data_IF_999944574228
#
_entry.id   IF_999944574228
#
_cell.length_a   1.000
_cell.length_b   1.000
_cell.length_c   1.000
_cell.angle_alpha   90.00
_cell.angle_beta   90.00
_cell.angle_gamma   90.00
#
_symmetry.space_group_name_H-M   'P 1'
#
loop_
_entity.id
_entity.type
_entity.pdbx_description
1 polymer ?
#
# COMPACT_ATOMS: atom_id res chain seq x y z
N UNK A 1 10.93 -11.74 7.19
CA UNK A 1 9.53 -11.80 7.16
C UNK A 1 9.40 -12.89 6.58
N UNK A 2 9.02 -12.91 5.07
CA UNK A 2 8.41 -14.03 4.13
C UNK A 2 8.75 -15.09 3.81
N UNK A 3 10.06 -15.36 4.23
CA UNK A 3 10.52 -16.80 4.38
C UNK A 3 10.44 -17.72 5.81
N UNK A 4 10.20 -16.85 6.66
CA UNK A 4 9.39 -17.33 7.90
C UNK A 4 8.37 -17.84 7.82
N UNK A 5 7.16 -16.80 7.51
CA UNK A 5 5.98 -16.96 6.88
C UNK A 5 5.55 -18.86 6.30
N UNK A 6 6.39 -18.80 5.34
CA UNK A 6 6.14 -19.88 4.59
C UNK A 6 6.89 -21.09 5.32
N UNK A 7 7.84 -20.96 5.70
CA UNK A 7 9.39 -22.16 6.44
C UNK A 7 8.47 -22.96 7.91
N UNK A 8 8.39 -21.52 8.70
CA UNK A 8 7.69 -21.56 10.44
C UNK A 8 9.68 -21.51 10.88
N UNK A 9 10.71 -21.50 10.04
CA UNK A 9 12.12 -21.73 10.71
C UNK A 9 12.19 -20.67 11.43
N UNK A 10 12.53 -20.81 12.59
CA UNK A 10 12.79 -19.85 13.50
C UNK A 10 13.98 -18.63 13.16
N UNK A 11 15.09 -19.22 12.47
CA UNK A 11 16.08 -18.42 12.37
C UNK A 11 15.93 -17.41 10.93
N UNK A 12 14.73 -17.62 10.20
CA UNK A 12 14.04 -16.48 9.70
C UNK A 12 13.77 -14.97 10.19
N UNK A 13 12.65 -15.51 11.12
CA UNK A 13 12.68 -14.41 12.35
C UNK A 13 13.36 -13.84 12.92
N UNK A 14 14.19 -14.50 13.42
CA UNK A 14 15.20 -13.95 13.73
C UNK A 14 16.33 -12.80 13.30
N UNK A 15 16.45 -12.90 11.94
CA UNK A 15 17.48 -12.36 11.17
C UNK A 15 16.63 -11.26 10.86
N UNK A 16 15.40 -11.16 10.43
CA UNK A 16 14.26 -10.45 10.13
C UNK A 16 14.53 -9.37 11.47
N UNK A 17 14.05 -9.27 12.72
CA UNK A 17 14.27 -8.56 13.68
C UNK A 17 15.46 -8.42 13.90
N UNK A 18 16.42 -8.99 13.66
CA UNK A 18 17.99 -7.97 13.99
C UNK A 18 18.00 -6.80 12.58
N UNK A 19 18.02 -7.52 11.72
CA UNK A 19 17.82 -6.17 10.48
C UNK A 19 16.93 -4.96 10.65
N UNK A 20 15.35 -5.10 11.25
CA UNK A 20 14.91 -4.18 11.37
C UNK A 20 15.02 -3.39 12.62
N UNK A 21 15.44 -4.34 13.29
CA UNK A 21 16.21 -2.83 14.58
C UNK A 21 17.50 -1.94 13.68
N UNK A 22 18.28 -3.04 13.43
CA UNK A 22 19.47 -2.09 12.99
C UNK A 22 18.71 -0.69 12.45
N UNK A 23 17.96 -1.29 11.11
CA UNK A 23 16.93 0.09 10.42
C UNK A 23 16.38 1.14 11.06
N UNK A 24 16.08 0.38 12.33
CA UNK A 24 15.08 1.67 12.99
C UNK A 24 16.11 2.78 13.76
N UNK A 25 17.58 2.06 14.05
CA UNK A 25 18.38 3.40 14.11
C UNK A 25 18.66 4.10 13.62
N UNK A 26 18.39 3.93 11.94
CA UNK A 26 18.54 5.13 11.09
C UNK A 26 17.49 6.06 11.05
N UNK A 27 16.98 6.01 12.16
CA UNK A 27 15.33 7.40 11.85
C UNK A 27 16.07 8.05 13.07
N UNK A 28 16.84 7.46 14.13
CA UNK A 28 17.92 9.22 14.98
C UNK A 28 18.73 9.78 14.07
N UNK A 29 18.32 9.26 12.58
CA UNK A 29 19.53 10.64 11.83
C UNK A 29 17.88 12.04 11.41
N UNK A 30 18.11 12.66 12.52
CA UNK A 30 16.64 13.44 12.39
C UNK A 30 16.48 14.40 11.25
N UNK A 31 17.23 14.27 10.33
CA UNK A 31 17.38 14.94 8.53
C UNK A 31 16.82 14.08 7.71
N UNK A 32 16.21 13.09 8.20
CA UNK A 32 15.69 12.03 7.67
C UNK A 32 14.14 12.10 7.79
N UNK A 33 13.69 13.49 7.83
CA UNK A 33 12.37 13.59 7.76
C UNK A 33 11.94 13.80 6.41
N UNK A 34 10.90 12.87 5.97
CA UNK A 34 10.24 13.24 4.58
C UNK A 34 9.86 11.96 3.88
N UNK A 35 8.86 12.10 2.76
CA UNK A 35 7.75 11.15 3.04
C UNK A 35 8.22 9.17 2.70
N UNK A 36 9.76 9.25 2.20
CA UNK A 36 9.97 7.95 1.82
C UNK A 36 10.47 7.15 2.90
N UNK A 37 11.52 7.95 3.83
CA UNK A 37 12.42 7.42 4.85
C UNK A 37 11.58 6.81 5.98
N UNK A 38 11.02 7.69 6.20
CA UNK A 38 10.26 7.32 7.48
C UNK A 38 8.88 7.04 7.26
N UNK A 39 7.94 6.68 6.17
CA UNK A 39 7.44 5.76 5.73
C UNK A 39 8.05 4.39 5.30
N UNK A 40 9.02 4.37 5.01
CA UNK A 40 9.70 3.07 5.12
C UNK A 40 10.16 2.38 6.30
N UNK A 41 10.75 3.10 6.95
CA UNK A 41 11.33 2.85 8.84
C UNK A 41 9.48 2.03 9.20
N UNK A 42 8.29 3.04 9.60
CA UNK A 42 7.49 2.67 9.79
C UNK A 42 6.80 1.38 9.59
N UNK A 43 6.55 1.44 7.96
CA UNK A 43 6.14 0.05 7.37
C UNK A 43 7.23 -1.08 7.78
N UNK A 44 8.55 -0.76 8.19
CA UNK A 44 9.34 -2.43 8.24
C UNK A 44 8.71 -2.70 9.98
N UNK A 45 9.11 -1.97 10.54
CA UNK A 45 8.50 -2.18 11.90
C UNK A 45 7.02 -2.58 12.26
N UNK A 46 6.49 -1.78 11.45
CA UNK A 46 4.93 -2.69 11.53
C UNK A 46 4.61 -3.79 10.97
N UNK A 47 4.95 -4.16 9.76
CA UNK A 47 5.09 -5.75 9.05
C UNK A 47 6.19 -6.32 9.81
N UNK A 48 6.95 -6.26 10.93
CA UNK A 48 8.15 -6.94 11.77
C UNK A 48 6.56 -7.37 12.88
N UNK A 49 6.06 -6.13 12.85
CA UNK A 49 5.69 -6.58 15.02
C UNK A 49 4.41 -7.41 13.98
N UNK A 50 3.37 -7.09 13.08
CA UNK A 50 2.30 -8.22 13.09
C UNK A 50 2.41 -9.57 12.20
N UNK A 51 3.66 -9.69 11.14
CA UNK A 51 3.99 -10.98 10.94
C UNK A 51 4.70 -11.73 11.86
N UNK A 52 5.72 -11.20 12.47
CA UNK A 52 6.40 -12.05 13.79
C UNK A 52 5.51 -12.35 15.34
N UNK A 53 4.72 -11.70 15.45
CA UNK A 53 3.90 -11.26 16.28
C UNK A 53 3.99 -12.62 17.81
N UNK A 54 3.81 -13.29 17.28
CA UNK A 54 3.80 -14.85 17.99
C UNK A 54 4.85 -15.17 18.79
N UNK A 55 5.83 -15.39 17.84
CA UNK A 55 7.38 -15.32 17.80
C UNK A 55 8.13 -14.00 18.80
N UNK A 56 8.36 -13.26 18.81
CA UNK A 56 8.43 -11.92 19.61
C UNK A 56 8.74 -12.28 20.52
N UNK A 57 9.78 -11.97 20.98
CA UNK A 57 10.13 -11.47 22.57
C UNK A 57 9.53 -9.91 23.07
N UNK A 58 8.81 -10.18 24.81
CA UNK A 58 8.43 -9.09 25.46
C UNK A 58 9.61 -7.26 25.11
N UNK A 59 10.36 -7.89 25.22
CA UNK A 59 11.51 -6.31 24.87
C UNK A 59 10.96 -6.37 23.34
N UNK A 60 11.73 -7.38 22.42
CA UNK A 60 11.62 -6.60 21.10
C UNK A 60 10.13 -6.26 20.74
N UNK A 61 9.05 -6.68 20.97
CA UNK A 61 7.40 -6.12 20.40
C UNK A 61 7.30 -4.87 21.68
N UNK A 62 8.06 -4.73 22.82
CA UNK A 62 8.00 -3.19 23.00
C UNK A 62 8.80 -1.93 22.62
N UNK A 63 9.85 -2.72 22.10
CA UNK A 63 11.09 -1.90 20.89
C UNK A 63 10.15 -1.55 19.70
N UNK A 64 9.52 -2.34 19.06
CA UNK A 64 8.94 -2.60 18.00
C UNK A 64 7.85 -1.32 17.84
N UNK A 65 6.81 -1.46 18.76
CA UNK A 65 5.70 -0.68 19.28
C UNK A 65 6.00 0.69 19.23
N UNK A 66 7.05 0.91 19.82
CA UNK A 66 7.86 2.50 20.47
C UNK A 66 8.14 2.86 18.99
N UNK A 67 8.92 1.90 18.20
CA UNK A 67 9.49 2.27 16.83
C UNK A 67 8.08 2.89 15.78
N UNK A 68 7.02 1.80 16.07
CA UNK A 68 5.69 2.42 15.66
C UNK A 68 5.65 4.11 15.98
N UNK A 69 5.19 3.44 17.45
CA UNK A 69 4.92 4.88 17.99
C UNK A 69 5.20 6.14 17.11
N UNK A 70 6.81 6.34 17.57
CA UNK A 70 7.49 7.54 17.07
C UNK A 70 7.19 8.08 15.98
N UNK A 71 7.42 6.79 14.68
CA UNK A 71 7.26 7.07 13.83
C UNK A 71 6.06 7.54 12.92
N UNK A 72 4.70 6.99 13.58
CA UNK A 72 3.85 7.08 13.26
C UNK A 72 3.20 8.38 13.92
N UNK A 73 3.58 8.86 14.84
CA UNK A 73 2.98 10.07 15.37
C UNK A 73 3.86 10.97 14.80
N UNK A 74 5.17 10.83 14.50
CA UNK A 74 5.83 12.61 13.82
C UNK A 74 5.07 12.06 12.29
N UNK A 75 4.99 11.26 11.75
CA UNK A 75 4.31 11.18 10.29
C UNK A 75 2.65 12.16 10.23
N UNK A 76 1.75 11.92 11.43
CA UNK A 76 0.93 12.04 11.54
C UNK A 76 0.80 13.53 12.04
N UNK A 77 1.59 14.10 12.88
CA UNK A 77 2.12 15.79 13.57
C UNK A 77 2.20 16.18 11.97
N UNK A 78 3.65 15.79 11.00
CA UNK A 78 4.39 16.65 10.16
C UNK A 78 2.67 16.50 8.89
N UNK A 79 1.54 15.59 8.50
CA UNK A 79 0.96 15.45 7.58
C UNK A 79 -0.65 15.90 8.26
N UNK A 80 -1.02 15.87 9.07
CA UNK A 80 -2.62 16.64 9.46
C UNK A 80 -2.76 18.47 9.39
N UNK A 81 -3.56 18.24 8.45
CA UNK A 81 -3.99 19.70 8.09
C UNK A 81 -3.06 20.31 6.44
N UNK A 82 -2.51 18.90 6.08
CA UNK A 82 -1.57 19.21 4.95
C UNK A 82 -1.84 18.37 4.09
N UNK A 83 -2.05 16.67 4.19
CA UNK A 83 -2.61 15.90 3.38
C UNK A 83 -4.27 16.34 2.78
N UNK A 84 -4.81 17.31 3.24
CA UNK A 84 -6.19 17.54 2.65
C UNK A 84 -6.05 18.17 1.71
N UNK A 85 -4.91 19.19 1.35
CA UNK A 85 -4.56 20.40 0.29
C UNK A 85 -3.53 19.46 -0.66
N UNK A 86 -3.32 18.52 -0.44
CA UNK A 86 -2.35 17.46 -0.79
C UNK A 86 -2.87 16.26 -1.29
N UNK A 87 -4.31 15.67 -1.38
CA UNK A 87 -4.58 14.74 -1.47
C UNK A 87 -4.61 14.36 -2.86
N UNK A 88 -4.28 15.27 -4.07
CA UNK A 88 -3.93 14.89 -4.96
C UNK A 88 -3.06 14.46 -5.51
N UNK A 89 -1.65 14.60 -4.66
CA UNK A 89 -0.29 14.60 -4.89
C UNK A 89 -0.13 12.85 -4.68
N UNK A 90 0.02 12.13 -5.69
CA UNK A 90 0.99 10.91 -5.90
C UNK A 90 2.08 10.23 -4.64
N UNK A 91 2.93 11.13 -4.18
CA UNK A 91 3.43 10.92 -2.41
C UNK A 91 2.67 10.71 -1.56
N UNK A 92 2.11 11.37 -1.20
CA UNK A 92 0.83 11.31 -0.36
C UNK A 92 -0.09 9.72 -0.60
N UNK A 93 -0.53 9.39 -0.98
CA UNK A 93 -1.28 8.50 -1.77
C UNK A 93 -0.09 7.12 -0.97
N UNK A 94 1.17 7.09 -1.93
CA UNK A 94 1.86 6.08 -2.11
C UNK A 94 2.75 6.10 -0.70
N UNK A 95 2.85 7.30 -0.17
CA UNK A 95 3.94 6.39 1.06
C UNK A 95 2.56 7.22 2.49
N UNK A 96 2.49 8.07 2.60
CA UNK A 96 1.92 8.25 4.33
C UNK A 96 1.13 7.80 4.25
N UNK A 97 -0.16 8.06 3.14
CA UNK A 97 -1.81 7.79 3.24
C UNK A 97 -1.82 5.99 3.94
N UNK A 98 -1.24 5.17 2.66
CA UNK A 98 -0.98 3.69 2.78
C UNK A 98 -0.38 3.66 3.79
N UNK A 99 1.03 3.61 4.27
CA UNK A 99 2.15 3.45 5.42
C UNK A 99 0.85 3.40 7.03
N UNK A 100 0.61 5.38 6.89
CA UNK A 100 -0.06 5.25 7.99
C UNK A 100 -0.86 4.48 8.29
N UNK A 101 -2.56 4.05 7.41
CA UNK A 101 -3.43 3.42 7.07
C UNK A 101 -2.81 2.28 7.77
N UNK A 102 -1.59 1.63 7.50
CA UNK A 102 -1.41 -0.19 7.60
C UNK A 102 -1.28 0.18 8.88
N UNK A 103 -0.04 1.13 9.31
CA UNK A 103 0.65 0.91 10.67
C UNK A 103 -0.68 1.21 12.38
N UNK A 104 -1.37 1.91 11.35
CA UNK A 104 -2.71 2.26 12.49
C UNK A 104 -3.13 1.22 13.06
N UNK A 105 -3.66 0.22 11.76
CA UNK A 105 -4.32 -1.09 11.77
C UNK A 105 -3.20 -2.34 12.57
N UNK A 106 -2.29 -1.96 12.05
CA UNK A 106 -1.39 -3.48 13.09
C UNK A 106 -0.97 -2.90 14.48
N UNK A 107 -1.36 -1.41 14.57
CA UNK A 107 -1.79 -1.30 16.73
C UNK A 107 -2.62 -0.66 17.06
N UNK A 108 -3.90 -0.83 16.25
CA UNK A 108 -5.09 -1.03 16.86
C UNK A 108 -5.34 -1.37 17.97
N UNK A 109 -5.90 -0.71 18.98
CA UNK A 109 -6.25 -1.19 20.40
C UNK A 109 -5.21 -1.71 21.50
N UNK A 110 -3.64 -1.19 20.75
CA UNK A 110 -2.82 -1.38 21.53
C UNK A 110 -1.91 -0.16 21.55
N UNK A 111 -1.98 0.90 20.90
CA UNK A 111 -1.58 2.50 20.90
C UNK A 111 -2.76 3.36 20.51
N UNK A 112 -2.99 3.76 22.08
CA UNK A 112 -4.11 5.27 21.92
C UNK A 112 -4.32 5.91 20.70
N UNK A 113 -2.59 6.23 20.05
CA UNK A 113 -2.60 7.27 19.28
C UNK A 113 -2.63 6.63 17.98
N UNK A 114 -3.22 5.42 17.80
CA UNK A 114 -3.65 4.62 16.67
C UNK A 114 -4.80 5.28 16.17
N UNK A 115 -5.79 5.49 17.45
CA UNK A 115 -6.90 5.37 17.22
C UNK A 115 -7.62 7.07 15.92
N UNK A 116 -6.68 7.63 16.45
CA UNK A 116 -6.70 9.24 15.64
C UNK A 116 -5.95 8.99 14.20
N UNK A 117 -5.39 8.21 13.68
CA UNK A 117 -4.40 7.27 12.94
C UNK A 117 -5.65 6.95 11.98
N UNK A 118 -6.21 6.43 12.60
CA UNK A 118 -7.38 5.64 11.79
C UNK A 118 -8.51 6.31 11.47
N UNK A 119 -9.11 7.10 12.01
CA UNK A 119 -9.86 7.68 12.10
C UNK A 119 -9.45 9.43 10.62
N UNK A 120 -8.51 9.70 11.01
CA UNK A 120 -7.77 10.59 9.98
C UNK A 120 -7.48 9.60 8.69
N UNK A 121 -6.89 8.76 8.46
CA UNK A 121 -6.81 8.24 7.05
C UNK A 121 -8.43 7.94 6.50
N UNK A 122 -9.25 6.95 7.58
CA UNK A 122 -10.28 7.05 6.97
C UNK A 122 -11.55 8.04 6.13
N UNK A 123 -11.45 9.56 7.28
CA UNK A 123 -11.90 10.40 6.32
C UNK A 123 -11.38 10.82 5.48
N UNK A 124 -10.07 10.93 5.10
CA UNK A 124 -9.22 10.69 4.06
C UNK A 124 -9.81 10.44 2.57
N UNK A 125 -9.87 9.23 3.39
CA UNK A 125 -10.43 7.92 2.16
C UNK A 125 -11.34 8.14 1.33
N UNK A 126 -12.54 8.52 2.48
CA UNK A 126 -13.69 9.39 2.00
C UNK A 126 -14.04 10.43 1.68
N UNK A 127 -13.64 11.43 1.76
CA UNK A 127 -13.68 12.73 1.15
C UNK A 127 -12.56 12.84 -0.13
N UNK A 128 -12.05 12.12 -0.57
CA UNK A 128 -11.06 12.00 -1.53
C UNK A 128 -11.43 10.46 -2.79
N UNK A 129 -12.06 9.91 -2.22
CA UNK A 129 -12.07 8.18 -3.11
C UNK A 129 -13.43 8.57 -4.13
N UNK A 130 -14.27 9.13 -3.58
CA UNK A 130 -15.61 9.65 -4.04
C UNK A 130 -15.34 10.67 -5.23
N UNK A 131 -13.98 11.34 -4.84
CA UNK A 131 -13.36 12.43 -6.25
C UNK A 131 -12.81 11.77 -7.05
N UNK A 132 -12.40 10.66 -7.06
CA UNK A 132 -11.75 10.34 -8.44
C UNK A 132 -12.89 9.99 -9.59
N UNK A 133 -12.17 10.07 -10.63
CA UNK A 133 -13.62 10.03 -11.82
C UNK A 133 -14.09 8.65 -11.88
N UNK A 134 -15.71 8.93 -11.98
CA UNK A 134 -16.49 7.79 -12.25
C UNK A 134 -16.10 6.91 -13.06
N UNK A 135 -15.75 7.23 -14.16
CA UNK A 135 -15.23 6.30 -15.25
C UNK A 135 -14.01 5.37 -15.30
N UNK A 136 -13.35 5.72 -14.00
CA UNK A 136 -11.87 4.83 -13.28
C UNK A 136 -10.88 5.45 -13.83
N UNK A 137 -10.50 6.47 -14.77
CA UNK A 137 -9.41 7.36 -14.99
C UNK A 137 -8.85 7.84 -14.26
N UNK A 138 -7.11 7.64 -13.80
CA UNK A 138 -6.30 8.15 -12.69
C UNK A 138 -5.90 9.48 -13.07
N UNK A 139 -5.97 10.68 -12.65
CA UNK A 139 -5.57 12.12 -12.77
C UNK A 139 -4.22 12.36 -13.09
N UNK A 140 -3.41 11.48 -13.01
CA UNK A 140 -1.77 12.18 -12.97
C UNK A 140 -0.81 11.26 -13.80
N UNK A 141 -1.51 10.01 -14.71
CA UNK A 141 -0.97 9.55 -15.42
C UNK A 141 -0.07 8.25 -15.19
N UNK A 142 0.05 7.24 -16.44
CA UNK A 142 0.05 5.86 -16.14
C UNK A 142 1.51 5.68 -15.32
N UNK A 143 2.20 6.49 -15.02
CA UNK A 143 3.69 5.88 -14.20
C UNK A 143 3.46 6.00 -12.64
N UNK A 144 2.35 7.41 -12.28
CA UNK A 144 2.10 7.58 -11.02
C UNK A 144 0.72 6.86 -10.57
N UNK A 145 -0.24 6.27 -11.60
CA UNK A 145 -1.22 5.20 -11.79
C UNK A 145 -0.36 4.02 -10.96
N UNK A 146 0.73 3.73 -11.98
CA UNK A 146 1.49 2.30 -11.04
C UNK A 146 1.65 2.30 -9.62
N UNK A 147 2.65 3.16 -9.40
CA UNK A 147 3.19 3.29 -8.12
C UNK A 147 2.13 3.13 -7.01
N UNK A 148 0.55 3.95 -7.62
CA UNK A 148 -0.05 3.70 -6.30
C UNK A 148 -1.19 2.48 -6.36
N UNK A 149 -0.61 1.62 -7.26
CA UNK A 149 -1.73 0.55 -7.32
C UNK A 149 -1.91 -0.42 -6.18
N UNK A 150 -0.89 -0.44 -4.90
CA UNK A 150 -0.96 -0.89 -4.03
C UNK A 150 -1.51 -0.31 -3.13
N UNK A 151 -1.93 1.13 -2.80
CA UNK A 151 -2.35 2.06 -1.89
C UNK A 151 -4.24 2.03 -2.37
N UNK A 152 -4.76 1.79 -3.58
CA UNK A 152 -5.34 1.36 -4.77
C UNK A 152 -6.21 0.20 -3.58
N UNK A 153 -5.44 -0.83 -3.12
CA UNK A 153 -6.36 -1.98 -2.86
C UNK A 153 -6.13 -2.17 -1.47
N UNK A 154 -4.95 -2.16 -1.10
CA UNK A 154 -4.69 -2.52 0.53
C UNK A 154 -5.69 -0.76 1.35
N UNK A 155 -5.99 -0.17 0.82
CA UNK A 155 -6.62 0.61 1.79
C UNK A 155 -8.31 0.52 2.09
N UNK A 156 -8.30 0.61 0.87
CA UNK A 156 -10.25 -0.11 0.96
C UNK A 156 -10.14 -1.50 1.23
N UNK A 157 -9.19 -2.70 1.30
CA UNK A 157 -9.63 -3.64 1.66
C UNK A 157 -9.39 -3.70 3.44
N UNK A 158 -8.43 -2.75 3.86
CA UNK A 158 -8.32 -2.46 5.13
C UNK A 158 -9.57 -2.17 5.91
N UNK A 159 -10.22 -1.03 5.60
CA UNK A 159 -11.51 -0.39 5.75
C UNK A 159 -12.30 -1.48 5.49
N UNK A 160 -12.64 -1.79 4.39
CA UNK A 160 -13.86 -2.84 4.42
C UNK A 160 -13.98 -4.19 5.55
N UNK A 161 -12.69 -4.41 5.62
CA UNK A 161 -12.56 -5.40 6.85
C UNK A 161 -12.86 -4.56 8.25
N UNK A 162 -12.68 -3.34 8.69
CA UNK A 162 -13.20 -2.74 9.57
C UNK A 162 -14.34 -2.47 10.08
N UNK A 163 -14.95 -1.89 9.27
CA UNK A 163 -16.30 -1.02 8.73
C UNK A 163 -17.47 -2.41 8.27
N UNK A 164 -17.31 -3.33 7.24
CA UNK A 164 -17.87 -4.26 6.78
C UNK A 164 -18.58 -3.62 5.69
N UNK A 165 -18.00 -2.10 5.00
CA UNK A 165 -18.76 -1.76 4.09
C UNK A 165 -17.74 -2.14 2.52
N UNK A 166 -17.99 -2.71 1.77
CA UNK A 166 -17.17 -3.31 0.59
C UNK A 166 -16.91 -1.88 -0.39
N UNK A 167 -15.52 -0.93 -0.06
CA UNK A 167 -15.14 -0.23 -0.89
C UNK A 167 -15.08 -0.44 -1.75
N UNK A 168 -14.79 -1.74 -2.68
CA UNK A 168 -14.42 -2.11 -4.34
C UNK A 168 -15.41 -1.97 -4.57
N UNK A 169 -17.13 -1.47 -4.28
CA UNK A 169 -18.46 -1.44 -4.78
C UNK A 169 -18.82 0.23 -5.80
N UNK A 170 -17.44 0.83 -5.54
CA UNK A 170 -17.46 1.81 -6.11
C UNK A 170 -17.21 1.83 -7.30
N UNK A 171 -18.18 2.70 -8.09
CA UNK A 171 -18.05 2.61 -9.96
C UNK A 171 -16.84 2.69 -10.41
N UNK A 172 -15.77 3.69 -9.97
CA UNK A 172 -14.62 3.92 -10.49
C UNK A 172 -13.81 2.65 -10.26
N UNK A 173 -13.91 1.63 -9.29
CA UNK A 173 -13.21 0.07 -9.63
C UNK A 173 -13.46 -0.26 -10.85
N UNK A 174 -14.74 -0.20 -11.23
CA UNK A 174 -15.15 -1.50 -12.51
C UNK A 174 -14.92 -0.35 -14.02
N UNK A 175 -14.62 0.74 -13.62
CA UNK A 175 -14.31 1.42 -14.64
C UNK A 175 -12.63 1.66 -14.89
N UNK A 176 -11.90 1.19 -13.68
CA UNK A 176 -11.08 1.51 -13.44
C UNK A 176 -10.23 0.07 -14.07
N UNK A 177 -10.58 -1.04 -14.25
CA UNK A 177 -10.45 -2.04 -15.29
C UNK A 177 -9.85 -1.95 -16.57
N UNK A 178 -10.96 -0.90 -17.36
CA UNK A 178 -10.74 -0.42 -18.51
C UNK A 178 -10.00 0.00 -18.37
N UNK A 179 -9.04 1.16 -17.63
CA UNK A 179 -8.13 2.26 -17.36
C UNK A 179 -6.72 0.87 -17.84
N UNK A 180 -6.87 0.54 -17.08
CA UNK A 180 -5.70 -0.47 -16.97
C UNK A 180 -5.57 -0.65 -18.29
N UNK A 181 -6.55 -1.50 -19.13
CA UNK A 181 -6.01 -2.16 -20.57
C UNK A 181 -5.93 -1.35 -21.61
N UNK A 182 -6.66 0.12 -21.37
CA UNK A 182 -6.41 0.62 -22.07
C UNK A 182 -5.11 1.57 -21.97
N UNK A 183 -4.40 1.75 -20.83
CA UNK A 183 -3.17 2.56 -20.33
C UNK A 183 -2.69 1.62 -21.79
N UNK A 184 -2.32 -0.17 -21.22
CA UNK A 184 -1.09 -0.91 -21.63
C UNK A 184 -2.14 -2.04 -21.78
N UNK A 185 -2.31 -2.36 -22.75
CA UNK A 185 -2.93 -3.77 -23.23
C UNK A 185 -1.97 -4.51 -23.13
N UNK A 186 -2.74 -6.14 -23.50
CA UNK A 186 -1.45 -7.52 -23.10
C UNK A 186 -0.25 -7.14 -24.44
N UNK A 187 0.83 -7.39 -23.87
CA UNK A 187 2.32 -7.50 -24.36
C UNK A 187 2.41 -6.07 -25.53
N UNK A 188 1.70 -4.93 -24.89
CA UNK A 188 2.09 -3.64 -25.27
C UNK A 188 3.18 -2.64 -24.66
N UNK A 189 3.18 -1.22 -25.12
CA UNK A 189 3.82 -0.66 -24.02
C UNK A 189 2.74 0.03 -23.16
N UNK A 190 2.89 0.77 -22.56
CA UNK A 190 2.15 1.43 -21.41
C UNK A 190 2.22 2.77 -22.13
N UNK A 191 0.56 3.69 -22.27
CA UNK A 191 0.09 4.76 -22.59
C UNK A 191 1.18 5.61 -21.88
N UNK A 192 1.14 7.11 -22.44
CA UNK A 192 1.98 7.90 -22.69
C UNK A 192 1.55 9.28 -22.20
N UNK A 193 0.02 8.95 -21.14
CA UNK A 193 -0.54 10.40 -20.85
C UNK A 193 -0.16 11.14 -19.38
N UNK A 194 -0.19 12.20 -18.96
CA UNK A 194 0.35 13.04 -18.19
C UNK A 194 1.34 12.33 -17.96
N UNK A 195 2.03 12.11 -16.47
CA UNK A 195 3.30 12.18 -15.71
C UNK A 195 3.67 10.88 -16.30
N UNK A 196 5.04 10.27 -17.32
CA UNK A 196 5.08 9.31 -17.94
C UNK A 196 6.66 9.15 -17.22
N UNK A 197 6.99 9.08 -16.35
CA UNK A 197 8.73 9.33 -16.09
C UNK A 197 9.33 7.53 -15.87
N UNK A 198 8.65 7.14 -16.50
CA UNK A 198 9.29 5.55 -16.56
C UNK A 198 8.09 4.64 -18.18
N UNK A 199 8.93 4.25 -19.00
CA UNK A 199 8.66 3.69 -20.01
C UNK A 199 8.37 1.95 -19.53
N UNK A 200 7.41 1.84 -19.27
CA UNK A 200 6.84 0.64 -18.49
C UNK A 200 6.85 -0.58 -20.33
N UNK A 201 7.37 -1.07 -20.56
CA UNK A 201 7.39 -1.63 -22.20
C UNK A 201 6.80 -3.09 -21.98
N UNK A 202 6.20 -3.63 -21.04
CA UNK A 202 5.14 -4.53 -20.79
C UNK A 202 4.76 -4.64 -19.46
N UNK A 203 3.49 -5.18 -19.57
CA UNK A 203 3.15 -5.60 -18.30
C UNK A 203 3.59 -6.17 -17.41
N UNK A 204 3.62 -5.68 -15.89
CA UNK A 204 4.78 -6.26 -15.26
C UNK A 204 3.57 -7.21 -14.16
N UNK A 205 4.37 -7.93 -13.00
CA UNK A 205 3.68 -8.45 -11.77
C UNK A 205 2.70 -7.64 -11.18
N UNK A 206 3.26 -6.52 -11.03
CA UNK A 206 2.65 -5.29 -9.77
C UNK A 206 1.08 -4.89 -10.88
N UNK A 207 1.17 -4.44 -12.29
CA UNK A 207 0.17 -4.26 -12.67
C UNK A 207 -0.74 -5.49 -13.29
N UNK A 208 -0.30 -6.51 -13.30
CA UNK A 208 -1.02 -7.82 -13.68
C UNK A 208 -1.70 -8.26 -12.28
N UNK A 209 -0.77 -8.31 -10.88
CA UNK A 209 -1.51 -8.47 -9.35
C UNK A 209 -2.51 -7.67 -9.44
N UNK A 210 -2.68 -6.28 -9.76
CA UNK A 210 -3.51 -4.90 -9.41
C UNK A 210 -4.85 -5.52 -10.24
N UNK A 211 -4.51 -5.92 -11.64
CA UNK A 211 -5.42 -6.79 -12.01
C UNK A 211 -6.50 -7.85 -11.62
N UNK A 212 -5.58 -8.46 -11.11
CA UNK A 212 -6.29 -9.73 -10.31
C UNK A 212 -6.80 -9.48 -9.12
N UNK A 213 -6.36 -8.89 -8.31
CA UNK A 213 -7.16 -8.06 -7.70
C UNK A 213 -8.45 -7.35 -7.86
N UNK A 214 -8.56 -6.67 -8.72
CA UNK A 214 -9.76 -5.96 -9.26
C UNK A 214 -10.46 -6.80 -9.78
N UNK A 215 -10.19 -7.84 -10.72
CA UNK A 215 -10.77 -9.43 -10.73
C UNK A 215 -11.81 -9.79 -9.63
N UNK A 216 -10.76 -10.10 -8.76
CA UNK A 216 -11.25 -10.87 -7.23
C UNK A 216 -12.12 -10.16 -6.73
N UNK A 217 -12.11 -8.40 -6.54
CA UNK A 217 -12.88 -7.84 -5.62
C UNK A 217 -13.59 -7.37 -5.88
N UNK A 218 -13.83 -6.99 -7.48
CA UNK A 218 -15.11 -6.43 -8.04
C UNK A 218 -16.03 -7.39 -8.72
N UNK A 219 -15.55 -8.88 -8.91
CA UNK A 219 -16.01 -9.64 -10.14
C UNK A 219 -15.81 -9.38 -11.44
N UNK A 220 -14.79 -8.20 -11.97
CA UNK A 220 -14.52 -7.54 -13.50
C UNK A 220 -14.53 -8.54 -14.22
N UNK A 221 -14.84 -9.13 -15.10
CA UNK A 221 -14.73 -9.96 -16.32
C UNK A 221 -13.18 -9.58 -16.87
N UNK A 222 -13.22 -8.38 -17.58
CA UNK A 222 -12.33 -7.39 -18.32
C UNK A 222 -10.89 -7.80 -17.91
N UNK A 223 -11.31 -7.42 -16.00
CA UNK A 223 -9.97 -7.50 -15.69
C UNK A 223 -9.02 -8.79 -15.48
N UNK A 224 -10.04 -9.44 -14.95
CA UNK A 224 -9.93 -11.57 -15.32
C UNK A 224 -9.56 -11.55 -16.46
N UNK A 225 -9.83 -11.21 -17.38
CA UNK A 225 -9.64 -11.54 -18.78
C UNK A 225 -8.26 -11.32 -19.52
N UNK A 226 -8.20 -9.79 -19.23
CA UNK A 226 -6.61 -9.45 -18.63
C UNK A 226 -5.54 -10.18 -18.48
N UNK A 227 -5.38 -10.39 -17.35
CA UNK A 227 -4.47 -11.48 -16.31
C UNK A 227 -4.47 -12.69 -16.91
N UNK A 228 -5.93 -13.46 -17.76
CA UNK A 228 -5.71 -14.72 -18.55
C UNK A 228 -4.75 -14.80 -19.65
N UNK A 229 -5.27 -13.90 -20.70
CA UNK A 229 -4.09 -13.33 -21.32
C UNK A 229 -2.57 -13.23 -21.05
N UNK A 230 -2.42 -12.58 -19.99
CA UNK A 230 -0.99 -12.51 -19.98
C UNK A 230 -0.17 -14.10 -19.25
N UNK A 231 -0.82 -14.26 -18.35
CA UNK A 231 -0.57 -15.21 -17.71
C UNK A 231 -0.33 -17.03 -18.41
N UNK A 232 -1.32 -16.77 -19.50
CA UNK A 232 -1.37 -17.50 -20.40
C UNK A 232 0.59 -17.62 -21.37
N UNK A 233 1.22 -16.47 -21.30
CA UNK A 233 2.46 -16.35 -21.96
C UNK A 233 3.31 -16.21 -21.21
N UNK A 234 3.22 -15.69 -19.96
CA UNK A 234 3.90 -15.25 -18.69
C UNK A 234 3.11 -15.84 -17.42
N UNK A 235 3.58 -17.54 -16.96
CA UNK A 235 2.67 -18.35 -16.60
C UNK A 235 3.24 -17.67 -14.90
N UNK A 236 4.78 -17.30 -14.87
CA UNK A 236 5.10 -16.71 -13.29
C UNK A 236 4.61 -15.27 -13.05
N UNK A 237 3.98 -14.70 -14.02
CA UNK A 237 3.89 -13.31 -14.25
C UNK A 237 3.46 -12.30 -12.52
N UNK A 238 2.59 -13.60 -11.88
CA UNK A 238 1.84 -12.77 -10.69
C UNK A 238 3.12 -13.62 -9.23
N UNK A 239 4.05 -14.20 -9.44
CA UNK A 239 5.11 -14.12 -8.69
C UNK A 239 6.63 -13.03 -8.39
N UNK A 240 6.04 -12.06 -9.43
CA UNK A 240 7.15 -11.37 -9.45
C UNK A 240 6.53 -10.19 -8.45
#
# INVERSE_FOLDING_TARGET
IRAYLLTKDRRYADEAVKRVKEMATWGDNKNVVGDFNEATLLSLCSMAYDALYDVLDNATRKFLLNEIKEFGSSMYKHDINRLENHIADNHVWQMTFRILTMAAFTVYGELPEADAWTDYCYNLWLARFPGLNKDGGWHNGDSYFHVNLRTLVEVPYFYTRLTGYNYFSDPWYQGNALYVIYQQPPFSKSGGNGSSHQNILTPNGTRVGYADALARMTGNTYAADYVRHISERQPDILEQ
#
